data_IF_161706956078
#
_entry.id   IF_161706956078
#
_cell.length_a   1.000
_cell.length_b   1.000
_cell.length_c   1.000
_cell.angle_alpha   90.00
_cell.angle_beta   90.00
_cell.angle_gamma   90.00
#
_symmetry.space_group_name_H-M   'P 1'
#
loop_
_entity.id
_entity.type
_entity.pdbx_description
1 polymer ?
#
# COMPACT_ATOMS: atom_id res chain seq x y z
N UNK A 1 -13.74 7.57 19.45
CA UNK A 1 -14.55 7.23 18.88
C UNK A 1 -15.23 6.02 18.74
N UNK A 2 -16.47 5.84 18.70
CA UNK A 2 -17.43 4.54 18.93
C UNK A 2 -17.29 4.29 17.46
N UNK A 3 -17.14 2.60 17.27
CA UNK A 3 -17.60 1.91 15.78
C UNK A 3 -18.91 2.55 15.12
N UNK A 4 -19.46 2.58 15.68
CA UNK A 4 -21.05 3.17 15.57
C UNK A 4 -21.06 4.45 14.77
N UNK A 5 -20.39 5.46 15.29
CA UNK A 5 -20.24 6.40 15.04
C UNK A 5 -18.65 6.63 13.38
N UNK A 6 -18.05 5.86 13.89
CA UNK A 6 -17.01 5.44 12.42
C UNK A 6 -17.45 4.88 11.31
N UNK A 7 -18.41 3.85 11.10
CA UNK A 7 -19.68 3.38 10.44
C UNK A 7 -20.18 4.37 9.93
N UNK A 8 -20.53 5.94 10.36
CA UNK A 8 -21.49 6.78 10.07
C UNK A 8 -20.56 7.82 9.01
N UNK A 9 -19.56 7.88 9.68
CA UNK A 9 -18.49 8.38 9.05
C UNK A 9 -17.68 8.08 7.71
N UNK A 10 -17.74 6.81 7.99
CA UNK A 10 -17.43 6.27 6.63
C UNK A 10 -18.20 6.19 5.54
N UNK A 11 -19.79 5.87 5.93
CA UNK A 11 -20.69 6.39 4.81
C UNK A 11 -20.72 7.70 4.05
N UNK A 12 -20.45 8.38 4.75
CA UNK A 12 -20.43 9.76 4.55
C UNK A 12 -18.79 10.52 3.68
N UNK A 13 -17.82 9.53 4.09
CA UNK A 13 -16.59 9.79 3.10
C UNK A 13 -16.47 9.01 1.75
N UNK A 14 -17.42 7.73 1.80
CA UNK A 14 -17.97 7.07 0.30
C UNK A 14 -18.49 8.19 -0.66
N UNK A 15 -17.77 8.17 -1.78
CA UNK A 15 -18.41 8.52 -2.79
C UNK A 15 -20.07 7.98 -3.35
N UNK A 16 -20.57 8.37 -3.50
CA UNK A 16 -22.15 8.27 -3.98
C UNK A 16 -21.58 7.65 -5.24
N UNK A 17 -22.52 6.09 -5.95
CA UNK A 17 -22.84 5.56 -6.53
C UNK A 17 -21.97 4.92 -7.23
N UNK A 18 -20.63 4.73 -6.41
CA UNK A 18 -19.71 3.70 -6.84
C UNK A 18 -19.52 2.35 -6.25
N UNK A 19 -18.84 1.31 -6.85
CA UNK A 19 -19.20 0.12 -6.64
C UNK A 19 -18.72 0.07 -4.59
N UNK A 20 -17.81 0.58 -4.12
CA UNK A 20 -17.43 0.94 -3.11
C UNK A 20 -18.74 1.21 -1.98
N UNK A 21 -19.48 2.35 -2.44
CA UNK A 21 -21.02 2.81 -1.66
C UNK A 21 -21.96 1.84 -1.62
N UNK A 22 -22.03 0.77 -2.96
CA UNK A 22 -22.94 -0.51 -3.04
C UNK A 22 -22.41 -1.39 -2.39
N UNK A 23 -21.15 -1.22 -1.50
CA UNK A 23 -20.82 -2.54 -0.86
C UNK A 23 -21.07 -2.23 0.47
N UNK A 24 -20.71 -0.66 1.16
CA UNK A 24 -21.10 -0.31 2.49
C UNK A 24 -22.56 -0.27 2.93
N UNK A 25 -23.51 0.07 1.53
CA UNK A 25 -24.64 0.39 1.90
C UNK A 25 -25.35 -0.96 2.08
N UNK A 26 -24.84 -1.71 1.47
CA UNK A 26 -25.20 -3.83 1.75
C UNK A 26 -25.37 -4.09 3.15
N UNK A 27 -24.16 -3.16 4.20
CA UNK A 27 -24.76 -3.45 5.51
C UNK A 27 -25.28 -2.36 6.10
N UNK A 28 -26.05 -3.08 7.52
CA UNK A 28 -26.95 -2.31 8.39
C UNK A 28 -25.83 -1.28 9.16
N UNK A 29 -25.82 0.10 9.32
CA UNK A 29 -24.83 0.67 10.03
C UNK A 29 -24.87 0.35 11.84
N UNK A 30 -23.98 -0.30 12.12
CA UNK A 30 -23.87 -0.77 12.87
C UNK A 30 -22.74 -0.70 13.43
N UNK A 31 -22.43 -0.64 14.46
CA UNK A 31 -20.87 -1.12 15.36
C UNK A 31 -20.26 -2.35 15.10
N UNK A 32 -21.44 -3.40 15.03
CA UNK A 32 -20.50 -4.77 14.33
C UNK A 32 -20.19 -4.96 13.25
N UNK A 33 -21.12 -4.02 12.24
CA UNK A 33 -20.83 -4.35 10.67
C UNK A 33 -19.60 -3.50 10.51
N UNK A 34 -19.21 -2.24 11.41
CA UNK A 34 -17.98 -1.75 11.27
C UNK A 34 -16.38 -2.56 10.54
N UNK A 35 -16.38 -3.28 11.43
CA UNK A 35 -15.30 -4.25 10.57
C UNK A 35 -15.21 -5.47 9.67
N UNK A 36 -16.39 -5.75 9.37
CA UNK A 36 -16.56 -6.31 8.37
C UNK A 36 -17.10 -6.05 7.26
N UNK A 37 -17.59 -4.61 7.06
CA UNK A 37 -17.64 -3.62 6.00
C UNK A 37 -16.12 -3.13 5.57
N UNK A 38 -15.07 -2.82 6.42
CA UNK A 38 -13.83 -2.30 6.44
C UNK A 38 -12.91 -3.75 5.65
N UNK A 39 -12.80 -4.44 6.23
CA UNK A 39 -12.26 -6.30 5.50
C UNK A 39 -13.28 -6.15 4.29
N UNK A 40 -13.92 -6.61 3.94
CA UNK A 40 -14.50 -6.55 2.43
C UNK A 40 -14.29 -5.78 1.74
N UNK A 41 -13.92 -4.48 1.95
CA UNK A 41 -13.42 -3.39 1.31
C UNK A 41 -11.95 -3.44 1.23
N UNK A 42 -11.55 -3.89 2.01
CA UNK A 42 -9.60 -4.47 1.77
C UNK A 42 -9.46 -5.62 0.95
N UNK A 43 -10.53 -6.65 0.84
CA UNK A 43 -10.40 -7.79 0.10
C UNK A 43 -10.82 -7.06 -1.55
N UNK A 44 -11.47 -6.13 -1.52
CA UNK A 44 -12.18 -6.36 -2.82
C UNK A 44 -11.25 -5.42 -3.77
N UNK A 45 -10.75 -3.96 -2.72
CA UNK A 45 -10.76 -2.84 -3.35
C UNK A 45 -9.19 -2.61 -2.54
N UNK A 46 -8.31 -3.04 -1.47
CA UNK A 46 -7.18 -3.16 -0.81
C UNK A 46 -6.58 -3.66 -1.83
N UNK A 47 -5.19 -2.97 -2.65
CA UNK A 47 -4.26 -3.66 -3.49
C UNK A 47 -3.21 -2.85 -2.86
N UNK A 48 -2.47 -3.63 -1.84
CA UNK A 48 -1.19 -3.83 -1.13
C UNK A 48 -0.46 -4.68 -2.50
N UNK A 49 -0.41 -5.44 -3.20
CA UNK A 49 0.31 -5.98 -4.10
C UNK A 49 0.43 -4.75 -5.06
N UNK A 50 -0.04 -3.94 -5.57
CA UNK A 50 0.09 -2.22 -5.85
C UNK A 50 1.02 -1.36 -5.69
N UNK A 51 -0.09 -1.63 -4.24
CA UNK A 51 0.81 -0.30 -2.86
C UNK A 51 2.81 -0.69 -3.29
N UNK A 52 3.02 -2.01 -2.79
CA UNK A 52 4.17 -2.16 -2.60
C UNK A 52 4.48 -2.07 -3.79
N UNK A 53 4.40 -2.31 -5.07
CA UNK A 53 5.12 -2.01 -6.58
C UNK A 53 5.60 -0.51 -6.26
N UNK A 54 4.47 0.23 -6.17
CA UNK A 54 4.53 1.53 -6.28
C UNK A 54 5.51 2.28 -5.43
N UNK A 55 6.01 1.63 -4.18
CA UNK A 55 6.89 2.16 -3.03
C UNK A 55 8.25 1.65 -4.03
N UNK A 56 8.22 0.36 -4.02
CA UNK A 56 8.86 0.64 -4.76
C UNK A 56 10.17 1.32 -6.09
N UNK A 57 9.02 1.31 -7.08
CA UNK A 57 9.46 2.41 -7.82
C UNK A 57 9.59 3.65 -7.73
N UNK A 58 8.87 4.22 -6.44
CA UNK A 58 9.40 5.56 -5.80
C UNK A 58 10.99 5.55 -4.91
N UNK A 59 10.96 4.17 -4.30
CA UNK A 59 12.60 4.26 -4.27
C UNK A 59 13.48 4.05 -5.12
N UNK A 60 13.23 3.44 -6.27
CA UNK A 60 13.86 3.44 -7.38
C UNK A 60 14.08 4.63 -7.67
N UNK A 61 13.28 5.35 -8.17
CA UNK A 61 13.27 6.53 -8.86
C UNK A 61 13.84 7.63 -7.94
N UNK A 62 14.09 7.48 -6.37
CA UNK A 62 14.80 8.26 -5.46
C UNK A 62 16.25 8.27 -5.78
N UNK A 63 16.59 7.02 -6.08
CA UNK A 63 17.86 6.39 -5.54
C UNK A 63 18.67 6.82 -7.47
N UNK A 64 18.18 6.54 -8.41
CA UNK A 64 18.14 7.12 -9.64
C UNK A 64 18.13 8.52 -10.32
N UNK A 65 17.31 9.54 -9.61
CA UNK A 65 17.94 10.75 -8.96
C UNK A 65 19.23 10.97 -8.52
N UNK A 66 19.15 10.21 -7.27
CA UNK A 66 20.56 10.88 -6.60
C UNK A 66 21.66 10.50 -7.33
N UNK A 67 21.66 9.18 -8.34
CA UNK A 67 22.85 8.84 -8.89
C UNK A 67 23.01 9.95 -9.96
N UNK A 68 22.25 10.37 -10.91
CA UNK A 68 22.16 10.92 -12.39
C UNK A 68 22.92 12.93 -11.62
N UNK A 69 22.34 12.92 -10.55
CA UNK A 69 22.27 14.64 -10.42
C UNK A 69 23.66 15.03 -9.78
N UNK A 70 24.47 14.05 -9.66
CA UNK A 70 26.05 14.59 -9.35
C UNK A 70 26.00 15.04 -7.78
N UNK A 71 24.85 14.52 -6.83
CA UNK A 71 25.05 15.28 -5.28
C UNK A 71 24.78 16.48 -5.32
N UNK A 72 23.66 17.18 -6.14
CA UNK A 72 23.34 18.42 -5.75
C UNK A 72 22.25 18.18 -4.75
N UNK A 73 22.78 18.73 -3.56
CA UNK A 73 22.75 19.22 -2.32
C UNK A 73 20.36 19.32 -2.53
N UNK A 74 20.01 18.37 -2.62
CA UNK A 74 18.25 17.91 -2.10
C UNK A 74 18.76 17.64 -0.49
N UNK A 75 18.12 18.60 -0.03
CA UNK A 75 18.04 18.29 2.04
C UNK A 75 18.37 16.98 2.24
N UNK A 76 19.63 16.46 2.91
CA UNK A 76 19.58 15.11 3.30
C UNK A 76 18.71 14.81 3.96
N UNK A 77 18.06 15.59 5.02
CA UNK A 77 17.12 15.41 5.96
C UNK A 77 15.34 14.63 5.30
N UNK A 78 15.10 15.92 4.31
CA UNK A 78 14.24 15.01 3.19
C UNK A 78 14.27 13.96 2.65
N UNK A 79 15.57 13.99 2.22
CA UNK A 79 15.76 12.41 1.27
C UNK A 79 15.72 11.40 2.24
N UNK A 80 15.89 11.09 3.57
CA UNK A 80 15.98 10.49 4.65
C UNK A 80 14.64 10.34 5.80
N UNK A 81 14.08 11.28 5.31
CA UNK A 81 12.67 11.15 5.78
C UNK A 81 11.73 10.63 4.78
N UNK A 82 11.67 10.74 3.54
CA UNK A 82 11.22 10.11 2.70
C UNK A 82 11.98 8.55 2.22
N UNK A 83 12.77 8.07 2.53
CA UNK A 83 13.18 7.04 2.55
C UNK A 83 12.59 6.44 3.86
N UNK A 84 12.66 6.66 4.85
CA UNK A 84 12.29 5.90 6.35
C UNK A 84 10.50 6.28 6.05
N UNK A 85 9.50 6.82 5.46
CA UNK A 85 8.37 6.73 5.05
C UNK A 85 8.15 5.67 4.18
N UNK A 86 8.80 5.78 3.18
CA UNK A 86 8.33 4.47 2.49
C UNK A 86 8.87 2.95 2.94
N UNK A 87 9.99 2.51 3.25
CA UNK A 87 10.44 1.85 4.25
C UNK A 87 9.27 1.60 5.18
N UNK A 88 8.85 2.31 5.97
CA UNK A 88 7.71 1.92 7.28
C UNK A 88 6.58 1.49 6.94
N UNK A 89 5.92 2.26 5.37
CA UNK A 89 4.57 1.79 4.61
C UNK A 89 5.18 0.08 3.93
N UNK A 90 6.49 -0.19 3.45
CA UNK A 90 6.46 -1.50 3.44
C UNK A 90 6.50 -2.24 4.06
N UNK A 91 6.93 -2.15 5.64
CA UNK A 91 7.01 -2.87 7.15
C UNK A 91 5.26 -3.36 7.22
N UNK A 92 4.66 -2.11 6.88
CA UNK A 92 3.12 -1.91 7.67
C UNK A 92 2.39 -2.77 7.22
N UNK A 93 2.86 -3.40 5.64
CA UNK A 93 2.12 -4.07 4.56
C UNK A 93 2.71 -5.68 4.60
N UNK A 94 3.70 -5.97 5.97
CA UNK A 94 3.84 -7.42 5.93
C UNK A 94 4.83 -7.55 5.40
N UNK A 95 5.62 -7.03 5.01
CA UNK A 95 6.66 -7.17 4.65
C UNK A 95 8.30 -6.83 4.87
N UNK A 96 7.91 -8.35 5.39
CA UNK A 96 9.45 -8.30 5.89
C UNK A 96 10.46 -8.34 4.45
N UNK A 97 11.97 -8.51 5.26
CA UNK A 97 13.23 -8.05 4.08
C UNK A 97 12.99 -9.55 3.22
N UNK A 98 12.72 -10.42 3.73
CA UNK A 98 12.45 -12.14 3.50
C UNK A 98 11.46 -12.83 2.71
N UNK A 99 10.64 -11.66 2.47
CA UNK A 99 9.65 -12.12 1.77
C UNK A 99 9.55 -11.50 0.34
N UNK A 100 10.50 -9.95 0.45
CA UNK A 100 10.78 -9.65 -0.88
C UNK A 100 12.41 -10.28 -1.59
N UNK A 101 12.78 -10.97 -0.86
CA UNK A 101 13.88 -11.70 -1.26
C UNK A 101 13.53 -12.56 -1.71
N UNK A 102 12.46 -13.45 -1.02
CA UNK A 102 12.03 -14.87 -1.96
C UNK A 102 11.29 -14.64 -3.34
N UNK A 103 10.49 -13.38 -3.27
CA UNK A 103 9.61 -13.24 -4.08
C UNK A 103 10.43 -12.60 -5.31
N UNK A 104 11.28 -11.66 -5.23
CA UNK A 104 12.63 -12.15 -6.31
C UNK A 104 13.28 -12.86 -6.67
N UNK A 105 13.60 -13.57 -5.54
CA UNK A 105 14.86 -15.09 -5.97
C UNK A 105 13.48 -15.89 -6.73
N UNK A 106 12.40 -16.02 -6.36
CA UNK A 106 11.26 -17.07 -7.09
C UNK A 106 11.63 -16.32 -8.86
N UNK A 107 11.31 -15.29 -8.50
CA UNK A 107 10.30 -14.16 -9.93
C UNK A 107 12.45 -14.69 -10.94
N UNK A 108 13.32 -14.45 -10.21
CA UNK A 108 15.04 -14.52 -10.71
C UNK A 108 14.74 -16.09 -11.32
N UNK A 109 14.61 -16.93 -10.52
CA UNK A 109 14.66 -18.21 -10.71
C UNK A 109 13.51 -18.78 -11.93
N UNK A 110 12.49 -17.93 -12.13
CA UNK A 110 11.66 -18.75 -12.68
C UNK A 110 12.09 -17.95 -13.94
N UNK A 111 12.47 -16.62 -14.59
CA UNK A 111 12.63 -16.17 -15.57
C UNK A 111 14.50 -16.73 -16.28
N UNK A 112 15.14 -17.45 -15.36
CA UNK A 112 15.91 -17.94 -15.36
C UNK A 112 16.13 -19.76 -16.19
N UNK A 113 14.67 -20.15 -15.61
CA UNK A 113 14.12 -21.64 -16.22
C UNK A 113 13.88 -21.30 -17.96
N UNK A 114 13.62 -20.22 -17.91
CA UNK A 114 12.82 -19.65 -19.01
C UNK A 114 13.78 -19.75 -19.65
N UNK A 115 15.08 -19.69 -19.77
CA UNK A 115 16.13 -19.72 -20.34
C UNK A 115 17.25 -20.69 -20.87
N UNK A 116 16.70 -22.17 -20.61
CA UNK A 116 16.94 -23.19 -21.00
C UNK A 116 16.18 -24.35 -21.15
#
# INVERSE_FOLDING_TARGET
MPAEDKFQYLIQAITPGTRAASLIESFPPTAQNYPKAIELLNERFGREDLLVQVYVIELLKMVTKNAISGRKCTDLTALYDQLESHLRALDTLGRSKERLLTSYHLWWNLSFLKMF
#
